data_IF_209908399299
#
_entry.id   IF_209908399299
#
_cell.length_a   1.000
_cell.length_b   1.000
_cell.length_c   1.000
_cell.angle_alpha   90.00
_cell.angle_beta   90.00
_cell.angle_gamma   90.00
#
_symmetry.space_group_name_H-M   'P 1'
#
loop_
_entity.id
_entity.type
_entity.pdbx_description
1 polymer ?
#
# COMPACT_ATOMS: atom_id res chain seq x y z
N UNK A 1 -10.14 15.42 1.48
CA UNK A 1 -8.44 14.72 1.36
C UNK A 1 -8.71 14.10 0.18
N UNK A 2 -7.79 14.44 -0.56
CA UNK A 2 -7.47 13.83 -1.89
C UNK A 2 -6.27 12.78 -1.74
N UNK A 3 -6.40 11.33 -2.16
CA UNK A 3 -5.53 11.03 -1.89
C UNK A 3 -4.92 10.31 -3.48
N UNK A 4 -3.73 10.44 -3.72
CA UNK A 4 -3.28 9.19 -5.25
C UNK A 4 -2.50 8.11 -4.59
N UNK A 5 -3.28 7.16 -5.17
CA UNK A 5 -2.57 5.68 -4.96
C UNK A 5 -2.10 4.75 -5.93
N UNK A 6 -0.78 4.62 -5.72
CA UNK A 6 0.47 4.34 -6.75
C UNK A 6 1.30 2.78 -5.87
N UNK A 7 1.23 1.71 -6.72
CA UNK A 7 2.09 0.33 -6.55
C UNK A 7 3.02 0.45 -7.70
N UNK A 8 4.11 -0.79 -7.62
CA UNK A 8 4.40 -1.69 -8.31
C UNK A 8 5.50 -0.70 -9.61
N UNK A 9 6.12 0.45 -9.07
CA UNK A 9 6.98 1.00 -9.78
C UNK A 9 7.58 0.62 -10.95
N UNK A 10 8.42 -1.19 -10.52
CA UNK A 10 9.64 -1.36 -11.04
C UNK A 10 10.71 -0.43 -11.72
N UNK A 11 11.13 0.43 -11.09
CA UNK A 11 12.17 1.00 -11.34
C UNK A 11 11.87 1.80 -12.44
N UNK A 12 10.73 2.15 -13.25
CA UNK A 12 9.99 2.88 -14.32
C UNK A 12 9.80 4.89 -13.57
N UNK A 13 10.91 5.70 -13.30
CA UNK A 13 10.23 6.73 -12.82
C UNK A 13 9.72 7.83 -13.96
N UNK A 14 9.86 7.25 -14.97
CA UNK A 14 9.55 8.45 -16.17
C UNK A 14 7.14 7.94 -15.83
N UNK A 15 6.96 6.90 -15.43
CA UNK A 15 5.60 7.01 -14.80
C UNK A 15 4.96 8.17 -14.12
N UNK A 16 5.99 8.29 -13.05
CA UNK A 16 5.70 9.52 -12.09
C UNK A 16 5.98 10.67 -12.70
N UNK A 17 6.78 11.06 -13.95
CA UNK A 17 6.69 12.46 -14.60
C UNK A 17 5.61 12.72 -15.43
N UNK A 18 4.58 11.16 -15.73
CA UNK A 18 3.26 11.69 -16.28
C UNK A 18 2.58 12.14 -15.33
N UNK A 19 2.53 11.62 -14.25
CA UNK A 19 1.40 12.26 -13.02
C UNK A 19 2.11 13.64 -13.04
N UNK A 20 3.02 14.22 -12.69
CA UNK A 20 3.81 15.11 -11.81
C UNK A 20 3.03 15.99 -11.62
N UNK A 21 2.31 16.58 -12.70
CA UNK A 21 1.02 17.86 -12.54
C UNK A 21 -0.36 17.50 -11.70
N UNK A 22 -0.51 16.78 -12.08
CA UNK A 22 -2.05 16.09 -11.50
C UNK A 22 -1.14 15.75 -10.12
N UNK A 23 -0.63 15.20 -9.31
CA UNK A 23 -0.10 14.86 -8.53
C UNK A 23 -0.11 16.34 -7.39
N UNK A 24 0.00 17.43 -7.59
CA UNK A 24 0.06 18.45 -6.69
C UNK A 24 -1.31 18.99 -6.43
N UNK A 25 -2.84 18.35 -6.78
CA UNK A 25 -3.94 18.37 -6.25
C UNK A 25 -4.39 17.87 -5.49
N UNK A 26 -3.51 16.59 -4.89
CA UNK A 26 -3.35 14.77 -3.93
C UNK A 26 -2.83 16.10 -2.43
N UNK A 27 -3.33 15.37 -1.52
CA UNK A 27 -2.95 16.23 -0.14
C UNK A 27 -2.09 15.10 0.25
N UNK A 28 -2.33 13.21 -0.22
CA UNK A 28 -0.98 12.75 0.28
C UNK A 28 -0.73 11.38 -1.17
N UNK A 29 0.50 10.81 -1.19
CA UNK A 29 0.86 9.87 -1.71
C UNK A 29 0.73 8.42 -1.09
N UNK A 30 -0.10 7.41 -1.50
CA UNK A 30 -0.18 5.97 -0.58
C UNK A 30 0.46 5.31 -1.75
N UNK A 31 1.79 4.63 -1.65
CA UNK A 31 2.73 3.87 -2.13
C UNK A 31 2.89 2.19 -2.03
N UNK A 32 2.17 1.48 -2.81
CA UNK A 32 2.22 -0.20 -1.89
C UNK A 32 3.29 -0.91 -2.14
N UNK A 33 4.51 -0.30 -2.54
CA UNK A 33 5.93 -1.15 -2.68
C UNK A 33 6.11 -1.27 -4.09
N UNK A 34 7.39 -2.32 -4.55
CA UNK A 34 8.13 -2.61 -5.69
C UNK A 34 8.55 -1.66 -6.05
N UNK A 35 9.64 -1.13 -5.78
CA UNK A 35 10.45 -0.05 -6.14
C UNK A 35 11.40 0.12 -7.15
N UNK A 36 12.32 -1.21 -7.20
CA UNK A 36 12.94 -2.20 -7.60
C UNK A 36 12.35 -2.49 -8.90
N UNK A 37 13.14 -3.06 -10.10
CA UNK A 37 12.71 -3.70 -11.03
C UNK A 37 12.69 -5.18 -10.49
N UNK A 38 12.19 -6.36 -10.98
CA UNK A 38 11.82 -7.70 -10.59
C UNK A 38 13.16 -8.32 -10.39
N UNK A 39 14.74 -7.94 -11.21
CA UNK A 39 15.55 -8.32 -11.46
C UNK A 39 16.61 -7.84 -10.81
N UNK A 40 16.72 -6.53 -10.81
CA UNK A 40 17.37 -5.46 -10.69
C UNK A 40 17.04 -4.46 -9.71
N UNK A 41 17.58 -5.14 -8.03
CA UNK A 41 17.29 -4.11 -7.48
C UNK A 41 18.27 -3.01 -7.15
N UNK A 42 19.14 -2.55 -7.91
CA UNK A 42 19.80 -1.07 -8.09
C UNK A 42 18.88 0.05 -8.39
N UNK A 43 17.97 -0.61 -9.40
CA UNK A 43 16.40 0.46 -10.19
C UNK A 43 15.40 0.92 -8.91
N UNK A 44 15.56 0.27 -7.38
CA UNK A 44 14.61 0.97 -6.07
C UNK A 44 15.37 2.28 -5.89
N UNK A 45 16.66 2.67 -5.66
CA UNK A 45 17.02 3.78 -5.04
C UNK A 45 16.49 4.91 -6.34
N UNK A 46 16.88 4.74 -7.63
CA UNK A 46 16.46 6.42 -8.32
C UNK A 46 14.89 6.17 -8.40
N UNK A 47 14.32 5.44 -8.28
CA UNK A 47 12.76 5.46 -7.97
C UNK A 47 12.58 5.93 -6.93
N UNK A 48 12.68 5.75 -5.73
CA UNK A 48 12.53 6.16 -4.49
C UNK A 48 13.00 8.21 -4.42
N UNK A 49 14.13 8.22 -5.10
CA UNK A 49 14.71 9.60 -5.42
C UNK A 49 13.67 10.35 -5.71
N UNK A 50 12.88 9.32 -6.82
CA UNK A 50 12.38 10.15 -8.29
C UNK A 50 10.75 10.64 -7.28
N UNK A 51 10.06 9.52 -6.48
CA UNK A 51 8.81 9.54 -5.70
C UNK A 51 9.36 10.42 -4.45
N UNK A 52 10.48 10.61 -3.91
CA UNK A 52 10.81 11.67 -3.29
C UNK A 52 10.16 13.34 -3.14
N UNK A 53 11.41 13.13 -4.73
CA UNK A 53 10.90 15.06 -5.76
C UNK A 53 8.79 14.75 -5.98
N UNK A 54 8.86 13.88 -6.21
CA UNK A 54 7.50 13.89 -6.81
C UNK A 54 6.22 14.23 -5.73
N UNK A 55 6.05 14.36 -4.50
CA UNK A 55 5.78 14.51 -3.82
C UNK A 55 5.71 14.93 -2.17
N UNK A 56 5.46 15.99 -1.17
CA UNK A 56 5.76 16.29 -0.02
C UNK A 56 5.82 15.28 1.04
N UNK A 57 4.10 14.21 0.78
CA UNK A 57 3.38 13.62 1.92
C UNK A 57 3.67 12.33 0.86
N UNK A 58 4.15 11.58 1.15
CA UNK A 58 4.05 9.59 0.37
C UNK A 58 4.22 8.56 1.82
N UNK A 59 3.58 7.81 2.12
CA UNK A 59 3.96 7.14 2.82
C UNK A 59 3.88 6.08 1.92
N UNK A 60 4.71 4.43 2.34
CA UNK A 60 5.42 3.93 1.34
C UNK A 60 5.46 2.30 1.94
N UNK A 61 5.27 0.97 1.19
CA UNK A 61 5.99 0.18 2.03
C UNK A 61 6.89 -0.60 0.96
N UNK A 62 7.84 -1.99 1.25
CA UNK A 62 8.71 -2.28 0.30
C UNK A 62 7.82 -2.67 -0.47
N UNK A 63 8.05 -3.89 -1.50
CA UNK A 63 7.52 -4.75 -2.07
C UNK A 63 8.31 -6.20 -2.32
N UNK A 64 7.91 -6.78 -2.70
CA UNK A 64 8.85 -8.36 -2.98
C UNK A 64 10.11 -8.71 -3.51
N UNK A 65 10.25 -7.40 -4.53
CA UNK A 65 11.24 -7.22 -5.59
C UNK A 65 12.03 -6.40 -5.14
N UNK A 66 11.92 -5.52 -3.58
CA UNK A 66 12.87 -4.47 -3.08
C UNK A 66 13.84 -5.83 -2.06
N UNK A 67 15.27 -4.96 -1.82
CA UNK A 67 15.99 -5.76 -0.95
C UNK A 67 15.58 -5.22 0.06
N UNK A 68 15.45 -6.65 1.59
CA UNK A 68 14.75 -6.55 2.45
C UNK A 68 15.15 -5.82 3.72
N UNK A 69 16.65 -5.16 3.73
CA UNK A 69 16.74 -3.86 4.15
C UNK A 69 16.44 -2.64 3.45
N UNK A 70 15.78 -2.29 2.32
CA UNK A 70 15.17 -1.28 1.30
C UNK A 70 14.53 -0.25 2.35
N UNK A 71 13.74 -0.93 3.44
CA UNK A 71 12.81 -0.46 4.55
C UNK A 71 13.66 0.63 5.08
N UNK A 72 14.92 0.24 5.26
CA UNK A 72 15.64 1.54 5.89
C UNK A 72 15.74 2.83 5.06
N UNK A 73 16.39 2.02 3.99
CA UNK A 73 16.40 3.23 3.12
C UNK A 73 14.88 4.47 3.23
N UNK A 74 13.78 3.51 2.92
CA UNK A 74 12.55 4.68 2.84
C UNK A 74 12.66 5.37 3.90
N UNK A 75 12.90 4.66 4.97
CA UNK A 75 12.66 5.86 6.80
C UNK A 75 13.41 6.70 6.42
N UNK A 76 14.86 6.50 5.96
CA UNK A 76 15.76 7.97 5.77
C UNK A 76 14.83 9.01 4.99
N UNK A 77 13.97 8.81 4.39
CA UNK A 77 13.06 9.30 3.21
C UNK A 77 11.53 9.89 3.99
N UNK A 78 11.55 9.76 5.34
CA UNK A 78 10.58 9.87 6.11
C UNK A 78 8.90 9.24 5.59
N UNK A 79 9.38 8.14 4.56
CA UNK A 79 8.21 7.53 4.15
C UNK A 79 8.01 5.92 4.36
N UNK A 80 8.56 5.39 5.12
CA UNK A 80 8.22 4.04 5.63
C UNK A 80 7.12 3.84 6.82
N UNK A 81 6.17 3.42 6.60
CA UNK A 81 4.97 2.47 7.48
C UNK A 81 5.08 1.13 8.01
N UNK A 82 5.92 0.26 7.55
CA UNK A 82 6.31 -0.63 7.78
C UNK A 82 6.69 -0.75 9.15
N UNK A 83 5.57 -1.84 9.82
CA UNK A 83 6.11 -2.23 11.84
C UNK A 83 6.15 -0.93 12.05
N UNK A 84 5.46 0.54 11.60
CA UNK A 84 5.15 1.86 12.36
C UNK A 84 3.78 1.86 12.13
N UNK A 85 3.42 2.93 13.33
CA UNK A 85 2.03 3.85 13.03
C UNK A 85 2.37 5.22 12.79
N UNK A 86 1.95 5.59 11.54
CA UNK A 86 2.53 6.81 11.29
C UNK A 86 0.95 7.83 11.46
N UNK A 87 0.94 9.38 11.40
CA UNK A 87 0.15 10.06 11.82
C UNK A 87 -0.35 11.45 10.44
N UNK A 88 -1.58 11.27 9.79
CA UNK A 88 -1.52 12.42 9.29
C UNK A 88 -2.87 12.70 9.06
N UNK A 89 -2.76 14.27 9.23
CA UNK A 89 -4.84 15.13 9.11
C UNK A 89 -5.62 14.26 9.57
N UNK A 90 -5.53 13.19 11.19
CA UNK A 90 -6.08 12.68 12.11
C UNK A 90 -6.24 10.98 11.62
N UNK A 91 -5.86 10.77 10.08
CA UNK A 91 -5.64 9.54 9.68
C UNK A 91 -4.63 8.43 10.95
N UNK A 92 -4.37 7.39 10.83
CA UNK A 92 -3.55 6.64 11.35
C UNK A 92 -3.25 5.91 10.24
N UNK A 93 -1.57 5.80 9.96
CA UNK A 93 -0.86 4.53 8.62
C UNK A 93 -0.01 3.67 9.38
N UNK A 94 -0.49 2.40 8.53
CA UNK A 94 0.11 1.45 9.26
C UNK A 94 0.51 0.52 7.94
N UNK A 95 1.54 -0.28 8.01
CA UNK A 95 1.72 -1.13 7.10
C UNK A 95 2.83 -2.10 7.07
N UNK A 96 2.65 -3.17 5.36
CA UNK A 96 3.81 -4.61 5.92
C UNK A 96 4.24 -4.51 4.94
N UNK A 97 5.28 -4.66 4.23
CA UNK A 97 6.12 -4.64 3.22
C UNK A 97 6.39 -6.33 2.87
N UNK A 98 7.00 -6.47 1.56
CA UNK A 98 6.91 -7.50 1.20
C UNK A 98 6.32 -8.59 0.51
N UNK A 99 6.18 -9.85 -0.02
CA UNK A 99 5.47 -10.76 -0.34
C UNK A 99 5.01 -12.11 -0.02
N UNK A 100 4.12 -13.01 -0.01
CA UNK A 100 4.27 -14.15 0.51
C UNK A 100 5.45 -15.02 -0.24
N UNK A 101 5.76 -16.14 0.55
CA UNK A 101 6.77 -17.11 0.31
C UNK A 101 6.10 -17.59 -1.17
N UNK A 102 6.65 -17.91 -2.13
CA UNK A 102 6.51 -18.61 -3.55
C UNK A 102 8.07 -19.18 -4.34
N UNK A 103 8.16 -18.89 -4.77
CA UNK A 103 9.46 -19.44 -5.60
C UNK A 103 10.61 -19.14 -5.22
N UNK A 104 11.25 -17.84 -4.43
CA UNK A 104 12.11 -17.53 -3.76
C UNK A 104 13.07 -17.04 -4.83
N UNK A 105 12.56 -16.46 -5.53
CA UNK A 105 13.12 -15.64 -6.47
C UNK A 105 13.19 -14.05 -6.72
N UNK A 106 12.15 -13.90 -5.16
CA UNK A 106 12.37 -12.06 -5.13
C UNK A 106 12.54 -11.76 -3.94
N UNK A 107 13.67 -10.98 -3.93
CA UNK A 107 14.54 -11.07 -2.57
C UNK A 107 13.97 -10.70 -1.21
N UNK A 108 12.29 -10.41 -1.00
CA UNK A 108 11.84 -10.07 -0.01
C UNK A 108 10.50 -10.70 0.20
N UNK A 109 10.89 -12.19 -0.31
CA UNK A 109 9.91 -13.22 0.44
C UNK A 109 9.59 -13.53 1.86
N UNK A 110 8.24 -13.32 2.06
CA UNK A 110 8.37 -13.54 3.79
C UNK A 110 6.89 -14.26 3.91
N UNK A 111 7.03 -14.92 5.38
CA UNK A 111 6.26 -16.02 6.07
C UNK A 111 4.50 -15.24 5.96
N UNK A 112 3.94 -15.43 6.35
CA UNK A 112 2.45 -15.18 6.59
C UNK A 112 2.26 -14.19 7.75
N UNK A 113 3.32 -15.26 8.78
CA UNK A 113 2.99 -14.47 10.37
C UNK A 113 4.30 -12.94 10.07
N UNK A 114 5.30 -13.39 9.61
CA UNK A 114 6.03 -12.12 9.20
C UNK A 114 5.30 -10.89 8.74
N UNK A 115 4.49 -11.21 7.62
CA UNK A 115 3.48 -9.80 6.89
C UNK A 115 2.95 -9.81 7.94
N UNK A 116 2.13 -10.05 8.93
CA UNK A 116 1.05 -9.76 9.70
C UNK A 116 1.89 -8.94 10.69
N UNK A 117 2.78 -9.57 11.46
CA UNK A 117 3.51 -9.19 12.09
C UNK A 117 4.24 -7.71 12.23
N UNK A 118 4.65 -6.88 10.88
CA UNK A 118 4.41 -5.46 11.09
C UNK A 118 2.98 -4.64 11.60
N UNK A 119 2.24 -5.32 11.48
CA UNK A 119 0.86 -4.83 12.23
C UNK A 119 0.63 -4.83 13.42
N UNK A 120 1.64 -5.31 13.85
CA UNK A 120 1.36 -5.71 15.31
C UNK A 120 1.39 -4.74 16.27
N UNK A 121 1.96 -3.61 16.27
CA UNK A 121 1.78 -2.01 16.65
C UNK A 121 0.20 -1.63 16.70
N UNK A 122 -0.33 -1.71 15.68
CA UNK A 122 -2.19 -1.32 15.56
C UNK A 122 -2.70 -2.22 16.82
N UNK A 123 -2.32 -3.79 16.22
CA UNK A 123 -2.78 -4.56 17.75
C UNK A 123 -2.69 -3.97 19.00
N UNK A 124 -1.23 -3.69 18.94
CA UNK A 124 -1.05 -3.24 20.86
C UNK A 124 -1.63 -2.19 21.03
N UNK A 125 -1.79 -1.38 20.13
CA UNK A 125 -2.36 0.24 20.52
C UNK A 125 -4.10 0.09 20.38
N UNK A 126 -4.65 -1.26 19.83
CA UNK A 126 -5.83 -1.51 19.85
C UNK A 126 -6.35 -2.00 20.77
N UNK A 127 -5.49 -2.92 21.91
CA UNK A 127 -6.15 -3.36 23.34
C UNK A 127 -6.32 -2.49 23.93
N UNK A 128 -6.19 -1.35 24.25
CA UNK A 128 -6.13 -0.56 25.42
C UNK A 128 -7.46 0.83 24.75
N UNK A 129 -7.87 0.54 23.60
CA UNK A 129 -9.32 1.45 23.01
C UNK A 129 -10.23 0.53 22.66
N UNK A 130 -11.52 1.09 23.16
CA UNK A 130 -12.73 0.95 22.38
C UNK A 130 -13.35 1.02 21.31
N UNK A 131 -12.37 1.98 20.95
CA UNK A 131 -12.57 3.02 19.29
C UNK A 131 -12.63 2.25 18.21
N UNK A 132 -13.56 2.50 17.28
CA UNK A 132 -13.60 2.27 15.80
C UNK A 132 -12.42 2.91 15.35
N UNK A 133 -11.68 1.77 14.41
CA UNK A 133 -10.63 2.36 13.87
C UNK A 133 -10.80 2.79 12.34
N UNK A 134 -11.74 3.54 12.57
CA UNK A 134 -12.21 4.08 10.93
C UNK A 134 -11.42 5.39 10.06
N UNK A 135 -10.25 5.18 11.18
CA UNK A 135 -9.34 6.71 10.89
C UNK A 135 -7.97 5.71 10.18
N UNK A 136 -8.05 4.33 10.47
CA UNK A 136 -6.70 3.83 10.01
C UNK A 136 -6.51 3.15 8.72
N UNK A 137 -5.82 3.53 7.88
CA UNK A 137 -5.24 3.51 6.45
C UNK A 137 -3.83 2.03 6.61
N UNK A 138 -4.24 1.06 5.79
CA UNK A 138 -3.25 0.29 5.96
C UNK A 138 -2.44 0.43 4.35
N UNK A 139 -1.26 -0.16 4.19
CA UNK A 139 -0.85 -0.14 3.29
C UNK A 139 0.01 -1.35 3.38
N UNK A 140 -0.31 -2.56 2.42
CA UNK A 140 0.20 -3.98 2.71
C UNK A 140 0.64 -4.88 1.45
N UNK A 141 1.58 -4.41 0.78
CA UNK A 141 2.10 -4.69 -0.28
C UNK A 141 1.33 -6.34 -0.96
N UNK A 142 1.62 -7.25 -0.10
CA UNK A 142 0.79 -8.29 -0.24
C UNK A 142 -0.48 -8.57 0.33
N UNK A 143 -1.46 -8.68 -1.20
CA UNK A 143 -2.73 -8.21 -0.82
C UNK A 143 -3.31 -9.50 0.44
N UNK A 144 -4.77 -8.87 0.79
CA UNK A 144 -5.61 -10.52 1.76
C UNK A 144 -6.23 -11.22 0.44
N UNK A 145 -6.23 -12.30 1.65
CA UNK A 145 -6.64 -13.83 0.74
C UNK A 145 -8.32 -13.83 0.97
N UNK A 146 -8.26 -14.72 -1.01
CA UNK A 146 -9.75 -14.50 -0.81
C UNK A 146 -10.80 -13.18 -1.34
N UNK A 147 -10.17 -12.09 -1.83
CA UNK A 147 -10.47 -10.77 -2.77
C UNK A 147 -10.45 -10.69 -3.84
N UNK A 148 -11.03 -9.40 -4.45
CA UNK A 148 -10.88 -9.12 -5.88
C UNK A 148 -9.15 -8.48 -6.14
N UNK A 149 -8.66 -8.35 -4.93
CA UNK A 149 -6.94 -7.95 -4.92
C UNK A 149 -6.05 -8.98 -5.25
N UNK A 150 -6.21 -10.60 -4.93
CA UNK A 150 -5.66 -11.46 -4.91
C UNK A 150 -5.59 -12.93 -5.80
N UNK A 151 -6.35 -12.55 -6.57
CA UNK A 151 -6.65 -13.49 -8.18
C UNK A 151 -5.58 -13.31 -9.20
N UNK A 152 -5.17 -14.41 -9.36
CA UNK A 152 -4.38 -14.75 -10.45
C UNK A 152 -5.14 -15.60 -12.26
N UNK A 153 -4.39 -14.87 -13.26
CA UNK A 153 -4.93 -15.24 -14.22
C UNK A 153 -5.80 -16.84 -14.18
N UNK A 154 -5.21 -17.59 -13.42
CA UNK A 154 -5.73 -19.36 -13.61
C UNK A 154 -7.31 -18.97 -12.31
N UNK A 155 -7.85 -18.09 -11.75
CA UNK A 155 -8.75 -17.58 -10.82
C UNK A 155 -8.54 -17.92 -9.47
N UNK A 156 -6.94 -18.76 -9.37
CA UNK A 156 -6.40 -19.08 -7.57
C UNK A 156 -6.42 -17.61 -7.09
N UNK A 157 -6.71 -17.68 -5.78
CA UNK A 157 -6.23 -17.05 -4.76
C UNK A 157 -4.50 -16.79 -4.05
N UNK A 158 -4.14 -15.91 -4.20
CA UNK A 158 -2.86 -15.62 -3.60
C UNK A 158 -2.19 -15.20 -2.64
N UNK A 159 -2.94 -14.41 -1.98
CA UNK A 159 -3.15 -13.63 -0.68
C UNK A 159 -2.63 -13.98 0.43
N UNK A 160 -2.72 -13.12 1.30
CA UNK A 160 -2.44 -13.44 2.57
C UNK A 160 -3.50 -14.19 3.45
N UNK A 161 -3.67 -14.87 4.01
CA UNK A 161 -4.93 -15.51 5.21
C UNK A 161 -4.56 -14.38 6.49
N UNK A 162 -3.64 -14.27 6.95
CA UNK A 162 -3.33 -13.49 8.45
C UNK A 162 -3.84 -12.15 7.96
N UNK A 163 -3.06 -11.64 6.94
CA UNK A 163 -3.64 -10.28 6.50
C UNK A 163 -5.05 -9.87 6.94
N UNK A 164 -5.64 -10.62 5.87
CA UNK A 164 -7.39 -10.93 5.81
C UNK A 164 -7.63 -11.00 7.02
N UNK A 165 -7.39 -12.07 8.01
CA UNK A 165 -7.64 -12.19 9.45
C UNK A 165 -7.15 -10.54 10.38
N UNK A 166 -6.60 -9.96 10.05
CA UNK A 166 -6.26 -8.91 10.53
C UNK A 166 -7.41 -7.21 10.23
N UNK A 167 -7.45 -7.53 8.91
CA UNK A 167 -8.37 -6.92 8.33
C UNK A 167 -10.31 -6.40 8.90
N UNK A 168 -10.10 -8.58 8.40
CA UNK A 168 -12.31 -8.69 9.46
C UNK A 168 -12.06 -8.37 10.76
N UNK A 169 -11.00 -8.28 11.22
CA UNK A 169 -10.68 -8.07 13.12
C UNK A 169 -10.93 -6.68 13.19
N UNK A 170 -10.07 -5.66 12.36
CA UNK A 170 -9.80 -4.43 12.44
C UNK A 170 -10.48 -3.39 11.60
N UNK A 171 -11.03 -3.60 10.65
CA UNK A 171 -11.83 -2.95 9.85
C UNK A 171 -11.07 -1.81 9.51
N UNK A 172 -10.00 -1.61 8.96
CA UNK A 172 -9.69 -0.14 8.67
C UNK A 172 -10.17 0.19 7.67
N UNK A 173 -10.08 1.77 7.51
CA UNK A 173 -10.72 3.09 7.04
C UNK A 173 -10.86 2.08 5.42
N UNK A 174 -8.92 2.07 4.87
CA UNK A 174 -8.71 1.96 3.91
C UNK A 174 -7.50 0.85 3.75
N UNK A 175 -7.40 -0.02 2.41
CA UNK A 175 -6.34 -1.22 2.75
C UNK A 175 -6.05 -0.96 1.29
N UNK A 176 -4.75 -0.67 0.98
CA UNK A 176 -3.92 -0.64 -0.24
C UNK A 176 -3.25 -1.80 -0.49
N UNK A 177 -2.71 -2.39 -1.07
CA UNK A 177 -2.15 -3.35 -1.97
C UNK A 177 -1.62 -3.53 -3.28
N UNK A 178 -0.43 -3.72 -3.42
CA UNK A 178 0.02 -4.30 -5.08
C UNK A 178 0.13 -5.73 -5.30
N UNK A 179 1.68 -5.94 -5.75
CA UNK A 179 1.82 -7.43 -5.70
C UNK A 179 1.38 -8.16 -6.85
N UNK A 180 0.20 -7.89 -7.08
CA UNK A 180 -0.60 -8.91 -8.10
C UNK A 180 -1.44 -8.00 -9.37
N UNK A 181 -0.57 -8.17 -10.03
CA UNK A 181 -0.53 -7.01 -11.22
C UNK A 181 -2.24 -6.94 -11.73
N UNK A 182 -2.28 -8.43 -12.33
CA UNK A 182 -3.90 -8.57 -12.56
C UNK A 182 -5.13 -8.21 -11.95
N UNK A 183 -4.33 -8.26 -11.15
CA UNK A 183 -5.89 -7.76 -9.74
C UNK A 183 -6.24 -6.17 -9.73
N UNK A 184 -6.19 -5.77 -10.41
CA UNK A 184 -6.26 -3.97 -10.49
C UNK A 184 -7.71 -3.60 -10.46
N UNK A 185 -8.37 -3.84 -9.14
CA UNK A 185 -9.38 -3.81 -9.01
C UNK A 185 -9.69 -3.10 -7.12
N UNK A 186 -11.07 -2.71 -7.24
CA UNK A 186 -11.22 -2.41 -5.38
C UNK A 186 -12.16 -3.48 -5.30
N UNK A 187 -12.36 -3.36 -3.88
CA UNK A 187 -13.06 -4.74 -2.89
C UNK A 187 -13.76 -4.01 -1.62
N UNK A 188 -13.85 -4.62 -1.14
CA UNK A 188 -14.31 -4.59 0.25
C UNK A 188 -14.88 -6.07 1.75
N UNK A 189 -14.20 -5.28 2.21
CA UNK A 189 -13.74 -6.27 3.38
C UNK A 189 -14.73 -5.98 4.64
N UNK A 190 -15.71 -6.05 5.08
CA UNK A 190 -16.46 -5.54 6.26
C UNK A 190 -17.06 -4.13 5.56
N UNK A 191 -16.78 -3.35 6.98
CA UNK A 191 -16.57 -2.05 6.41
C UNK A 191 -15.47 -0.95 6.00
N UNK A 192 -14.34 -1.96 5.00
CA UNK A 192 -13.05 -1.47 4.81
C UNK A 192 -13.08 -1.70 3.25
N UNK A 193 -12.69 -0.58 2.79
CA UNK A 193 -12.69 -0.58 1.29
C UNK A 193 -11.35 -0.97 0.94
N UNK A 194 -11.14 -1.62 -0.44
CA UNK A 194 -9.82 -2.49 -0.32
C UNK A 194 -9.56 -2.14 -1.68
N UNK A 195 -8.09 -1.68 -2.47
CA UNK A 195 -8.05 -1.50 -3.69
C UNK A 195 -6.36 -1.85 -3.71
N UNK A 196 -6.58 -2.39 -5.06
CA UNK A 196 -5.04 -2.77 -5.61
C UNK A 196 -5.27 -1.68 -7.01
N UNK A 197 -4.13 -0.53 -6.95
CA UNK A 197 -4.26 0.03 -7.95
C UNK A 197 -3.32 -0.33 -9.08
N UNK A 198 -3.18 -1.52 -9.51
CA UNK A 198 -2.15 -1.69 -10.54
C UNK A 198 -0.49 -1.52 -10.51
N UNK A 199 -0.05 -2.60 -11.48
CA UNK A 199 1.18 -1.30 -11.39
C UNK A 199 1.29 0.04 -12.47
N UNK A 200 1.98 0.48 -11.47
CA UNK A 200 2.56 2.02 -11.91
C UNK A 200 3.31 1.85 -13.45
N UNK A 201 4.12 1.08 -12.90
CA UNK A 201 4.88 0.93 -14.43
C UNK A 201 4.04 0.17 -16.04
N UNK A 202 3.18 -0.39 -15.68
CA UNK A 202 2.08 -0.45 -16.80
C UNK A 202 1.10 0.67 -17.19
N UNK A 203 1.11 2.13 -16.12
CA UNK A 203 0.72 3.10 -16.11
C UNK A 203 -0.56 2.89 -15.56
N UNK A 204 -0.99 2.05 -14.46
CA UNK A 204 -2.10 2.13 -13.19
C UNK A 204 -1.93 2.93 -12.23
N UNK A 205 -2.91 3.33 -11.63
CA UNK A 205 -2.88 3.94 -10.24
C UNK A 205 -4.83 3.90 -9.84
N UNK A 206 -4.40 4.41 -8.57
CA UNK A 206 -6.06 4.95 -8.34
C UNK A 206 -5.76 5.85 -7.47
N UNK A 207 -7.22 6.58 -7.34
CA UNK A 207 -7.74 8.55 -6.72
C UNK A 207 -8.59 7.87 -5.71
N UNK A 208 -8.32 8.30 -4.07
CA UNK A 208 -9.61 8.16 -3.72
C UNK A 208 -9.72 9.99 -3.04
N UNK A 209 -11.03 9.75 -2.91
CA UNK A 209 -11.19 10.87 -1.76
C UNK A 209 -11.69 10.43 -0.28
N UNK A 210 -11.00 10.71 0.38
CA UNK A 210 -11.42 10.84 2.74
C UNK A 210 -12.07 11.65 3.03
N UNK A 211 -13.39 11.49 3.33
CA UNK A 211 -13.98 12.67 4.24
C UNK A 211 -14.08 12.39 5.39
N UNK A 212 -14.04 13.34 6.57
CA UNK A 212 -14.27 13.30 8.21
C UNK A 212 -13.12 13.50 8.82
N UNK A 213 -13.13 13.96 10.20
CA UNK A 213 -12.11 14.48 10.91
C UNK A 213 -12.78 15.55 11.62
N UNK A 214 -12.10 16.18 12.62
CA UNK A 214 -12.79 17.38 13.34
C UNK A 214 -13.72 17.05 14.11
N UNK A 215 -13.81 15.54 14.85
CA UNK A 215 -15.54 15.29 15.28
C UNK A 215 -16.00 14.42 14.76
N UNK A 216 -16.02 14.58 12.86
CA UNK A 216 -16.68 13.66 12.28
C UNK A 216 -16.09 12.30 12.27
N UNK A 217 -17.09 11.02 11.84
CA UNK A 217 -16.26 9.45 11.35
C UNK A 217 -15.49 9.73 9.96
N UNK A 218 -13.97 9.07 9.95
CA UNK A 218 -13.70 9.05 8.02
C UNK A 218 -14.09 8.45 7.87
N UNK A 219 -14.62 8.62 5.87
CA UNK A 219 -15.21 7.47 5.46
C UNK A 219 -14.83 7.94 3.74
N UNK A 220 -14.13 6.70 3.00
CA UNK A 220 -13.60 6.91 1.91
C UNK A 220 -14.54 7.36 1.17
N UNK A 221 -15.15 8.68 0.52
CA UNK A 221 -16.28 8.81 -0.17
C UNK A 221 -16.45 8.66 -1.54
N UNK A 222 -15.42 8.39 -2.24
CA UNK A 222 -14.99 8.28 -3.65
C UNK A 222 -13.83 7.40 -3.78
N UNK A 223 -13.65 6.11 -5.08
CA UNK A 223 -12.56 5.66 -5.24
C UNK A 223 -12.28 4.90 -6.31
N UNK A 224 -11.17 5.59 -7.37
CA UNK A 224 -11.40 5.45 -8.92
C UNK A 224 -10.35 4.87 -9.49
N UNK A 225 -10.41 3.52 -10.11
CA UNK A 225 -8.87 2.58 -10.96
C UNK A 225 -8.74 3.90 -11.96
N UNK A 226 -7.88 4.13 -12.56
CA UNK A 226 -7.32 5.07 -13.71
C UNK A 226 -5.86 4.13 -14.61
N UNK A 227 -5.95 5.30 -15.51
CA UNK A 227 -4.88 4.37 -16.65
C UNK A 227 -3.91 6.07 -17.13
N UNK A 228 -2.76 5.73 -17.24
CA UNK A 228 -1.97 6.70 -18.22
C UNK A 228 -2.74 6.53 -19.55
N UNK A 229 -3.32 7.39 -20.36
CA UNK A 229 -3.49 7.33 -21.66
C UNK A 229 -1.95 7.02 -22.74
#
# INVERSE_FOLDING_TARGET
MKVLILSDGHGVPSRLDELADAAKSYDMVLYGGDFAALVDTATALPFLERLAAFHDRVFAVTGNCDERDFRETVDEYDMCVEGSLSYFSGLMLAGSGGGSKFTGLTPNERSDEELVGDLRLVEESAADSADSWNNLVVIAHNPPHGTKLDTIANGMHVGSPLIRSFIEARQPLLVVSGHIHESFAIDALGSSTLVNPGSLAEGRYAVAEITGGNGKPFAVSSIELKTLG
#
